data_IF_785713211109
#
_entry.id   IF_785713211109
#
_cell.length_a   1.000
_cell.length_b   1.000
_cell.length_c   1.000
_cell.angle_alpha   90.00
_cell.angle_beta   90.00
_cell.angle_gamma   90.00
#
_symmetry.space_group_name_H-M   'P 1'
#
loop_
_entity.id
_entity.type
_entity.pdbx_description
1 polymer ?
#
# COMPACT_ATOMS: atom_id res chain seq x y z
N UNK A 1 -21.30 -19.09 17.20
CA UNK A 1 -21.24 -18.28 15.87
C UNK A 1 -22.13 -19.11 15.12
N UNK A 2 -22.55 -17.91 13.91
CA UNK A 2 -23.51 -18.57 12.61
C UNK A 2 -22.42 -18.06 11.81
N UNK A 3 -22.84 -18.96 10.46
CA UNK A 3 -21.81 -18.88 9.13
C UNK A 3 -21.72 -17.20 9.15
N UNK A 4 -22.71 -16.39 9.06
CA UNK A 4 -23.27 -15.16 8.39
C UNK A 4 -21.79 -14.41 9.75
N UNK A 5 -22.24 -14.79 10.67
CA UNK A 5 -21.33 -14.14 11.77
C UNK A 5 -19.46 -14.29 11.42
N UNK A 6 -19.24 -15.45 10.73
CA UNK A 6 -18.01 -15.87 10.63
C UNK A 6 -17.69 -15.02 8.95
N UNK A 7 -18.38 -15.23 8.12
CA UNK A 7 -18.19 -14.44 6.79
C UNK A 7 -18.31 -12.62 7.26
N UNK A 8 -18.92 -11.88 7.65
CA UNK A 8 -18.54 -10.79 8.39
C UNK A 8 -16.99 -10.52 8.87
N UNK A 9 -16.94 -11.07 9.73
CA UNK A 9 -15.33 -10.99 10.54
C UNK A 9 -14.16 -11.23 9.14
N UNK A 10 -14.62 -11.91 8.99
CA UNK A 10 -13.09 -12.89 7.94
C UNK A 10 -12.94 -11.64 6.68
N UNK A 11 -14.35 -10.50 6.42
CA UNK A 11 -14.58 -9.61 5.32
C UNK A 11 -14.08 -8.85 5.96
N UNK A 12 -14.58 -8.24 7.45
CA UNK A 12 -13.70 -7.02 7.86
C UNK A 12 -12.08 -7.18 8.20
N UNK A 13 -11.54 -8.43 8.44
CA UNK A 13 -10.20 -8.60 8.91
C UNK A 13 -9.04 -8.86 7.20
N UNK A 14 -10.43 -9.06 6.22
CA UNK A 14 -9.49 -8.56 4.95
C UNK A 14 -9.60 -7.33 4.52
N UNK A 15 -10.70 -6.27 4.76
CA UNK A 15 -10.88 -5.39 4.43
C UNK A 15 -9.92 -4.45 5.08
N UNK A 16 -9.81 -4.08 6.44
CA UNK A 16 -8.65 -4.16 7.69
C UNK A 16 -7.10 -3.63 7.14
N UNK A 17 -6.80 -5.35 6.64
CA UNK A 17 -5.41 -5.51 5.84
C UNK A 17 -5.05 -4.70 5.04
N UNK A 18 -6.57 -4.72 3.50
CA UNK A 18 -6.06 -3.80 2.27
C UNK A 18 -5.81 -2.80 2.60
N UNK A 19 -6.97 -2.17 3.59
CA UNK A 19 -6.73 -0.30 3.73
C UNK A 19 -5.36 -0.17 4.94
N UNK A 20 -5.19 -0.62 6.02
CA UNK A 20 -3.93 -0.78 5.98
C UNK A 20 -2.20 -0.44 5.07
N UNK A 21 -2.46 -1.59 4.06
CA UNK A 21 -1.87 -1.62 3.18
C UNK A 21 -1.95 -0.91 2.71
N UNK A 22 -2.81 -0.14 1.73
CA UNK A 22 -3.22 1.17 1.32
C UNK A 22 -2.37 2.43 1.94
N UNK A 23 -3.12 2.16 3.07
CA UNK A 23 -2.36 3.74 4.27
C UNK A 23 -0.61 3.72 3.95
N UNK A 24 -0.10 2.74 4.88
CA UNK A 24 1.31 2.25 4.83
C UNK A 24 2.33 2.49 3.27
N UNK A 25 1.62 2.27 2.06
CA UNK A 25 2.41 2.26 0.72
C UNK A 25 2.33 3.55 0.63
N UNK A 26 1.14 4.77 1.10
CA UNK A 26 0.83 6.16 0.74
C UNK A 26 2.29 6.79 1.29
N UNK A 27 1.82 6.54 2.74
CA UNK A 27 2.77 7.18 3.53
C UNK A 27 4.43 6.94 3.38
N UNK A 28 4.35 5.57 3.16
CA UNK A 28 5.94 5.68 2.84
C UNK A 28 6.24 6.26 1.40
N UNK A 29 5.61 6.52 0.53
CA UNK A 29 5.97 7.28 -0.85
C UNK A 29 5.97 8.02 -0.46
N UNK A 30 5.19 9.40 -0.03
CA UNK A 30 4.92 10.55 0.12
C UNK A 30 6.19 10.98 0.79
N UNK A 31 6.61 10.19 2.07
CA UNK A 31 7.23 10.62 2.83
C UNK A 31 9.01 10.40 2.13
N UNK A 32 9.13 9.86 1.38
CA UNK A 32 10.51 9.28 0.40
C UNK A 32 10.41 10.55 -0.83
N UNK A 33 9.09 11.46 -0.93
CA UNK A 33 8.85 12.39 -2.05
C UNK A 33 9.62 13.34 -1.12
N UNK A 34 8.78 13.56 -0.26
CA UNK A 34 9.09 14.72 0.56
C UNK A 34 10.81 15.26 1.08
N UNK A 35 11.13 13.87 1.35
CA UNK A 35 12.53 14.11 2.14
C UNK A 35 13.61 13.81 0.82
N UNK A 36 12.82 14.09 -0.49
CA UNK A 36 13.87 14.05 -1.58
C UNK A 36 14.71 12.67 -2.77
N UNK A 37 13.59 11.71 -1.83
CA UNK A 37 14.57 10.17 -2.26
C UNK A 37 14.12 10.22 -3.46
N UNK A 38 14.96 9.22 -4.96
CA UNK A 38 14.55 9.27 -6.17
C UNK A 38 13.54 8.34 -6.26
N UNK A 39 13.34 8.51 -7.72
CA UNK A 39 11.51 7.65 -7.94
C UNK A 39 12.03 6.09 -7.74
N UNK A 40 13.22 5.33 -8.52
CA UNK A 40 14.27 4.51 -8.52
C UNK A 40 14.28 3.77 -7.43
N UNK A 41 14.83 4.78 -5.88
CA UNK A 41 14.57 4.61 -4.86
C UNK A 41 13.51 3.89 -4.33
N UNK A 42 12.47 4.67 -4.28
CA UNK A 42 10.79 4.74 -3.96
C UNK A 42 10.48 3.36 -4.11
N UNK A 43 10.61 3.07 -5.45
CA UNK A 43 9.80 1.87 -6.15
C UNK A 43 10.50 0.67 -5.49
N UNK A 44 12.08 0.64 -5.62
CA UNK A 44 13.04 -0.64 -5.20
C UNK A 44 12.11 -0.89 -3.46
N UNK A 45 11.89 0.58 -2.66
CA UNK A 45 12.14 -0.31 -1.44
C UNK A 45 10.74 -0.55 -1.14
N UNK A 46 9.41 0.13 -1.84
CA UNK A 46 7.93 -0.14 -2.07
C UNK A 46 7.86 -1.69 -2.39
N UNK A 47 8.22 -2.28 -3.44
CA UNK A 47 8.85 -3.79 -4.02
C UNK A 47 8.89 -4.71 -3.08
N UNK A 48 10.12 -4.13 -2.13
CA UNK A 48 11.23 -4.85 -1.32
C UNK A 48 9.69 -5.15 0.27
N UNK A 49 9.63 -3.99 0.35
CA UNK A 49 8.80 -3.78 1.99
C UNK A 49 7.21 -4.55 1.62
N UNK A 50 6.76 -4.08 0.90
CA UNK A 50 5.37 -4.78 0.22
C UNK A 50 5.01 -5.96 -0.78
N UNK A 51 6.59 -6.55 -0.76
CA UNK A 51 6.27 -7.88 -2.11
C UNK A 51 5.65 -7.56 -3.51
N UNK A 52 5.48 -6.15 -3.51
CA UNK A 52 4.82 -5.65 -4.81
C UNK A 52 5.89 -6.12 -6.39
N UNK A 53 5.63 -6.20 -7.73
CA UNK A 53 5.78 -6.63 -9.01
C UNK A 53 6.43 -5.04 -9.30
N UNK A 54 7.00 -4.77 -9.83
CA UNK A 54 7.41 -4.18 -10.55
C UNK A 54 6.19 -2.69 -11.34
N UNK A 55 5.39 -3.20 -11.90
CA UNK A 55 4.41 -2.64 -12.53
C UNK A 55 3.70 -1.85 -11.13
N UNK A 56 2.82 -2.81 -10.14
CA UNK A 56 2.11 -2.45 -9.02
C UNK A 56 2.77 -1.45 -8.36
N UNK A 57 4.28 -1.50 -7.72
CA UNK A 57 4.93 -0.44 -7.33
C UNK A 57 4.98 1.30 -8.38
N UNK A 58 4.49 0.91 -9.20
CA UNK A 58 4.87 1.68 -10.37
C UNK A 58 3.03 2.74 -10.10
N UNK A 59 2.34 1.61 -10.43
CA UNK A 59 0.73 2.41 -9.78
C UNK A 59 0.77 3.29 -9.17
N UNK A 60 0.98 2.21 -7.89
CA UNK A 60 1.04 2.94 -6.60
C UNK A 60 1.76 4.56 -6.66
N UNK A 61 3.37 4.38 -6.62
CA UNK A 61 3.67 5.62 -6.91
C UNK A 61 2.93 6.84 -8.00
N UNK A 62 2.34 6.18 -9.06
CA UNK A 62 1.86 7.55 -9.76
C UNK A 62 0.29 7.47 -9.18
N UNK A 63 -0.10 6.77 -8.33
CA UNK A 63 -1.42 7.09 -7.52
C UNK A 63 -1.17 8.18 -6.73
N UNK A 64 0.04 8.18 -5.83
CA UNK A 64 -0.07 8.83 -4.63
C UNK A 64 1.19 9.66 -4.86
N UNK A 65 2.01 9.96 -6.08
CA UNK A 65 2.54 11.13 -6.07
C UNK A 65 1.67 12.35 -6.28
N UNK A 66 0.68 11.93 -6.89
CA UNK A 66 -0.31 12.67 -7.26
C UNK A 66 -1.20 13.63 -6.51
N UNK A 67 -0.85 13.38 -5.57
CA UNK A 67 -2.23 13.71 -4.23
C UNK A 67 -2.01 15.20 -3.83
N UNK A 68 -0.36 15.78 -4.16
CA UNK A 68 -0.14 17.10 -3.29
C UNK A 68 -1.07 18.41 -3.60
#
# INVERSE_FOLDING_TARGET
MTLVGQMLMDEGIQKGREEGREEGLRALIQDNIETGISREQILEKVQKRFQLSETQAEEYYNRFSKES
#
